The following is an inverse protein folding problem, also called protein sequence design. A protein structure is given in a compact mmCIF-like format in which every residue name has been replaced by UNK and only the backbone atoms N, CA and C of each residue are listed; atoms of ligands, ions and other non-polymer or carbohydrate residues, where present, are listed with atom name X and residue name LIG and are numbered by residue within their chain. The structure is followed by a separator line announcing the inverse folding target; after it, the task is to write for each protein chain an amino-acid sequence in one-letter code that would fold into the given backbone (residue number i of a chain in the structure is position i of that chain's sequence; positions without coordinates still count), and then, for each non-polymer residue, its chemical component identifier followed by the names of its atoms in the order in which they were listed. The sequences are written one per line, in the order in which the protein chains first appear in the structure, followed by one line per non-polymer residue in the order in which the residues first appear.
data_IF_689330900033
#
_entry.id   IF_689330900033
#
_cell.length_a   1.000
_cell.length_b   1.000
_cell.length_c   1.000
_cell.angle_alpha   90.00
_cell.angle_beta   90.00
_cell.angle_gamma   90.00
#
_symmetry.space_group_name_H-M   'P 1'
#
loop_
_entity.id
_entity.type
_entity.pdbx_description
1 polymer ?
#
# COMPACT_ATOMS: atom_id res chain seq x y z
N UNK A 1 -3.09 -10.13 -10.67
CA UNK A 1 -1.39 -10.84 -10.97
C UNK A 1 -1.66 -11.31 -9.43
N UNK A 2 -1.74 -12.76 -9.01
CA UNK A 2 -1.48 -12.83 -7.35
C UNK A 2 -0.01 -14.22 -7.42
N UNK A 3 0.76 -13.52 -6.29
CA UNK A 3 1.38 -14.73 -5.58
C UNK A 3 1.25 -15.82 -4.81
N UNK A 4 1.89 -16.52 -4.26
CA UNK A 4 1.22 -17.78 -3.33
C UNK A 4 1.22 -17.55 -1.80
N UNK A 5 1.77 -16.76 -1.61
CA UNK A 5 1.04 -15.99 -0.31
C UNK A 5 -0.33 -15.71 0.42
N UNK A 6 -0.91 -15.23 1.00
CA UNK A 6 -2.12 -14.51 1.58
C UNK A 6 -2.14 -13.59 0.78
N UNK A 7 -1.43 -12.66 0.37
CA UNK A 7 -1.89 -11.67 -0.61
C UNK A 7 -1.90 -11.88 -1.72
N UNK A 8 -2.08 -13.06 -2.19
CA UNK A 8 -2.31 -14.08 -3.16
C UNK A 8 -3.62 -14.03 -3.59
N UNK A 9 -3.94 -14.54 -1.83
CA UNK A 9 -5.25 -15.18 -1.78
C UNK A 9 -6.51 -14.05 -1.69
N UNK A 10 -5.89 -12.92 -1.40
CA UNK A 10 -6.95 -11.64 -1.46
C UNK A 10 -6.94 -10.87 -2.81
N UNK A 11 -6.01 -11.14 -3.81
CA UNK A 11 -6.16 -10.82 -5.24
C UNK A 11 -6.92 -11.83 -6.18
N UNK A 12 -7.13 -13.21 -5.42
CA UNK A 12 -8.03 -14.47 -6.21
C UNK A 12 -10.01 -13.98 -5.69
N UNK A 13 -9.46 -13.80 -4.76
CA UNK A 13 -11.00 -13.08 -3.78
C UNK A 13 -11.50 -11.82 -4.54
N UNK A 14 -10.53 -11.08 -4.63
CA UNK A 14 -10.57 -9.44 -5.64
C UNK A 14 -10.98 -10.08 -6.86
N UNK A 15 -10.59 -10.95 -7.76
CA UNK A 15 -10.91 -11.44 -8.99
C UNK A 15 -12.32 -12.04 -9.24
N UNK A 16 -12.56 -12.69 -7.96
CA UNK A 16 -13.86 -14.27 -7.97
C UNK A 16 -15.02 -12.43 -7.59
N UNK A 17 -14.69 -11.69 -6.73
CA UNK A 17 -15.88 -10.39 -6.80
C UNK A 17 -16.16 -9.64 -7.56
N UNK A 18 -14.93 -9.57 -8.69
CA UNK A 18 -15.60 -8.62 -9.79
C UNK A 18 -16.20 -9.32 -10.74
N UNK A 19 -15.54 -11.01 -10.94
CA UNK A 19 -16.33 -11.39 -11.76
C UNK A 19 -17.79 -11.75 -11.68
N UNK A 20 -18.27 -11.98 -10.47
CA UNK A 20 -19.74 -12.29 -9.95
C UNK A 20 -20.07 -11.50 -9.88
N UNK A 21 -19.78 -9.88 -10.30
CA UNK A 21 -20.18 -8.46 -10.44
C UNK A 21 -20.36 -8.27 -12.07
N UNK A 22 -20.06 -9.11 -12.88
CA UNK A 22 -20.03 -9.14 -14.20
C UNK A 22 -19.12 -8.25 -14.94
N UNK A 23 -17.97 -7.80 -14.47
CA UNK A 23 -16.59 -7.71 -15.02
C UNK A 23 -15.59 -8.74 -15.25
N UNK A 24 -15.24 -8.39 -16.51
CA UNK A 24 -14.70 -9.20 -17.28
C UNK A 24 -12.92 -9.66 -16.54
N UNK A 25 -12.75 -10.72 -15.83
CA UNK A 25 -11.58 -10.63 -14.62
C UNK A 25 -11.15 -11.95 -14.91
N UNK A 26 -9.84 -11.70 -15.38
CA UNK A 26 -8.54 -13.00 -15.22
C UNK A 26 -7.68 -13.30 -14.10
N UNK A 27 -7.70 -14.42 -13.81
CA UNK A 27 -6.03 -14.53 -13.03
C UNK A 27 -5.22 -15.04 -13.19
N UNK A 28 -3.63 -14.86 -13.18
CA UNK A 28 -2.55 -14.79 -13.59
C UNK A 28 -2.01 -15.64 -12.16
N UNK A 29 -1.56 -16.61 -11.85
CA UNK A 29 -1.20 -17.22 -10.59
C UNK A 29 0.61 -17.01 -11.01
N UNK A 30 1.54 -16.39 -10.27
CA UNK A 30 3.00 -16.39 -9.97
C UNK A 30 3.48 -17.62 -9.35
N UNK A 31 4.36 -18.28 -9.47
CA UNK A 31 4.93 -18.71 -8.43
C UNK A 31 4.79 -20.99 -8.44
N UNK A 32 5.74 -21.22 -7.55
CA UNK A 32 4.96 -22.82 -7.19
C UNK A 32 4.08 -23.04 -6.92
N UNK A 33 3.19 -23.84 -7.33
CA UNK A 33 1.31 -24.13 -6.46
C UNK A 33 1.96 -24.92 -5.69
N UNK A 34 3.02 -25.72 -5.30
CA UNK A 34 3.00 -26.85 -3.69
C UNK A 34 3.40 -25.29 -2.73
N UNK A 35 4.40 -24.44 -2.96
CA UNK A 35 4.44 -23.48 -2.01
C UNK A 35 3.25 -22.61 -1.70
N UNK A 36 2.19 -22.52 -2.34
CA UNK A 36 1.00 -21.57 -1.94
C UNK A 36 0.46 -22.17 -0.59
N UNK A 37 -0.06 -20.88 0.34
CA UNK A 37 -0.56 -21.07 1.49
C UNK A 37 -2.09 -21.60 1.30
N UNK A 38 -2.61 -22.25 2.26
CA UNK A 38 -4.08 -22.96 2.51
C UNK A 38 -4.83 -21.91 2.21
N UNK A 39 -5.18 -20.53 2.68
CA UNK A 39 -5.82 -19.49 2.24
C UNK A 39 -6.13 -19.44 0.64
N UNK A 40 -4.77 -19.19 0.13
CA UNK A 40 -4.51 -18.90 -1.39
C UNK A 40 -5.01 -20.37 -1.64
N UNK A 41 -5.40 -21.29 -1.96
CA UNK A 41 -5.55 -22.57 -2.03
C UNK A 41 -7.28 -22.77 -2.05
N UNK A 42 -7.39 -22.39 -0.96
CA UNK A 42 -9.07 -22.27 -0.69
C UNK A 42 -9.50 -20.83 -1.24
N UNK A 43 -8.85 -20.06 -2.26
CA UNK A 43 -9.64 -18.80 -2.91
C UNK A 43 -9.40 -19.37 -3.96
N UNK A 44 -8.27 -19.92 -4.34
CA UNK A 44 -8.56 -20.63 -5.99
C UNK A 44 -9.50 -21.64 -6.34
N UNK A 45 -9.97 -22.72 -5.25
CA UNK A 45 -10.70 -23.69 -5.36
C UNK A 45 -12.52 -23.17 -5.27
N UNK A 46 -12.76 -21.90 -4.44
CA UNK A 46 -13.94 -21.09 -4.54
C UNK A 46 -13.79 -20.28 -5.83
N UNK A 47 -12.64 -20.18 -6.29
CA UNK A 47 -12.78 -19.02 -7.95
C UNK A 47 -13.14 -19.84 -9.00
N UNK A 48 -12.44 -21.24 -8.76
CA UNK A 48 -12.76 -22.37 -9.83
C UNK A 48 -14.11 -22.71 -9.84
N UNK A 49 -14.82 -22.88 -8.59
CA UNK A 49 -16.47 -23.49 -8.79
C UNK A 49 -17.00 -22.26 -9.38
N UNK A 50 -17.05 -21.01 -9.34
CA UNK A 50 -17.65 -19.85 -9.76
C UNK A 50 -16.99 -19.30 -11.36
N UNK A 51 -15.87 -20.70 -11.99
CA UNK A 51 -15.24 -20.61 -13.07
C UNK A 51 -15.01 -19.22 -13.15
N UNK A 52 -14.25 -18.56 -12.76
CA UNK A 52 -13.68 -17.74 -12.65
C UNK A 52 -12.41 -18.03 -14.06
N UNK A 53 -11.83 -17.38 -14.65
CA UNK A 53 -10.83 -17.85 -15.77
C UNK A 53 -9.30 -17.72 -15.18
N UNK A 54 -8.80 -18.69 -14.94
CA UNK A 54 -7.19 -18.80 -14.81
C UNK A 54 -6.48 -18.72 -16.15
N UNK A 55 -5.86 -17.73 -16.28
CA UNK A 55 -4.59 -17.55 -17.33
C UNK A 55 -3.48 -18.07 -16.80
N UNK A 56 -2.46 -18.45 -17.63
CA UNK A 56 -1.28 -18.91 -17.99
C UNK A 56 -0.27 -18.33 -18.38
N UNK A 57 -0.21 -17.01 -19.50
CA UNK A 57 0.06 -16.05 -20.15
C UNK A 57 -0.70 -14.74 -19.63
N UNK A 58 0.11 -13.55 -19.69
CA UNK A 58 -0.36 -12.26 -19.32
C UNK A 58 -0.69 -12.07 -20.93
N UNK A 59 -1.67 -11.61 -21.66
CA UNK A 59 -2.09 -11.27 -23.07
C UNK A 59 -1.52 -9.43 -23.10
N UNK A 60 -0.40 -9.17 -23.63
CA UNK A 60 -0.20 -7.84 -23.60
C UNK A 60 -1.17 -7.15 -24.40
N UNK A 61 -1.40 -6.11 -23.53
CA UNK A 61 -1.94 -4.93 -24.38
C UNK A 61 -3.36 -4.70 -24.28
N UNK A 62 -3.96 -5.84 -23.14
CA UNK A 62 -5.51 -6.23 -23.55
C UNK A 62 -6.36 -5.78 -22.29
N UNK A 63 -5.28 -6.00 -21.08
CA UNK A 63 -5.99 -4.76 -20.25
C UNK A 63 -6.50 -3.39 -19.62
N UNK A 64 -7.55 -2.95 -18.93
CA UNK A 64 -7.85 -1.44 -18.51
C UNK A 64 -7.33 -1.88 -17.19
N UNK A 65 -7.66 -2.80 -16.66
CA UNK A 65 -6.60 -2.29 -15.24
C UNK A 65 -5.71 -3.48 -14.73
N UNK A 66 -4.81 -3.69 -14.04
CA UNK A 66 -3.95 -4.31 -13.66
C UNK A 66 -4.10 -4.75 -12.08
N UNK A 67 -4.25 -5.88 -11.14
CA UNK A 67 -4.08 -5.59 -10.15
C UNK A 67 -2.94 -6.47 -9.74
N UNK A 68 -2.19 -5.63 -8.54
CA UNK A 68 -1.30 -6.72 -8.15
C UNK A 68 -1.32 -6.72 -6.63
N UNK A 69 -1.58 -8.37 -6.91
CA UNK A 69 -1.47 -9.23 -5.42
C UNK A 69 -0.36 -10.22 -5.43
N UNK A 70 1.24 -10.38 -5.60
CA UNK A 70 1.93 -10.59 -6.23
C UNK A 70 2.40 -10.88 -4.01
N UNK A 71 2.53 -9.67 -3.43
CA UNK A 71 3.93 -9.73 -2.47
C UNK A 71 2.95 -8.49 -1.48
N UNK A 72 2.98 -8.70 -0.29
CA UNK A 72 2.47 -7.78 0.34
C UNK A 72 3.45 -7.43 1.67
N UNK A 73 3.28 -7.34 2.88
CA UNK A 73 4.06 -6.90 4.34
C UNK A 73 4.89 -8.13 4.70
N UNK A 74 5.16 -9.09 4.14
CA UNK A 74 6.04 -10.00 4.48
C UNK A 74 7.28 -10.43 3.47
N UNK A 75 7.63 -9.24 2.71
CA UNK A 75 8.43 -9.02 1.54
C UNK A 75 9.52 -8.87 2.04
N UNK A 76 11.17 -9.72 2.46
CA UNK A 76 12.00 -8.92 3.20
C UNK A 76 12.79 -9.22 2.32
N UNK A 77 13.35 -9.80 1.12
CA UNK A 77 14.42 -9.95 0.60
C UNK A 77 13.86 -9.54 -1.22
N UNK A 78 15.22 -8.94 -1.98
CA UNK A 78 14.81 -8.57 -3.12
C UNK A 78 14.20 -9.92 -4.37
N UNK A 79 13.30 -8.49 -5.33
CA UNK A 79 12.79 -9.47 -6.05
C UNK A 79 13.63 -10.26 -7.36
N UNK A 80 13.06 -10.98 -8.00
CA UNK A 80 14.71 -11.91 -8.88
C UNK A 80 13.93 -12.79 -10.06
N UNK A 81 14.36 -13.18 -10.60
CA UNK A 81 13.76 -14.18 -11.70
C UNK A 81 12.33 -13.52 -11.91
N UNK A 82 11.24 -14.84 -12.42
CA UNK A 82 10.45 -14.26 -13.28
C UNK A 82 9.56 -13.34 -12.50
N UNK A 83 9.56 -13.41 -11.14
CA UNK A 83 8.86 -12.11 -10.59
C UNK A 83 9.38 -10.76 -11.27
N UNK A 84 10.71 -10.75 -10.92
CA UNK A 84 10.96 -9.54 -11.81
C UNK A 84 10.37 -9.21 -13.01
N UNK A 85 10.59 -9.99 -14.25
CA UNK A 85 10.58 -10.05 -15.27
C UNK A 85 8.80 -9.53 -15.41
N UNK A 86 8.07 -10.15 -14.85
CA UNK A 86 6.72 -10.03 -14.86
C UNK A 86 6.54 -8.66 -13.88
N UNK A 87 6.95 -7.83 -13.22
CA UNK A 87 6.55 -6.57 -12.88
C UNK A 87 7.42 -5.94 -13.53
N UNK A 88 8.62 -5.79 -14.29
CA UNK A 88 8.79 -5.29 -15.24
C UNK A 88 8.11 -5.28 -16.65
N UNK A 89 6.77 -5.86 -16.85
CA UNK A 89 6.46 -6.20 -17.81
C UNK A 89 5.45 -5.49 -17.56
N UNK A 90 4.66 -5.81 -16.14
CA UNK A 90 3.28 -4.92 -15.77
C UNK A 90 3.35 -3.66 -15.74
N UNK A 91 4.63 -3.43 -15.45
CA UNK A 91 5.01 -1.41 -15.38
C UNK A 91 4.65 -0.95 -16.52
N UNK A 92 5.11 -1.83 -18.28
CA UNK A 92 5.16 -1.09 -18.99
C UNK A 92 3.79 -0.89 -20.07
N UNK A 93 2.86 -1.62 -19.13
CA UNK A 93 1.24 -1.72 -19.82
C UNK A 93 0.98 -0.80 -19.38
N UNK A 94 0.24 -0.29 -19.82
CA UNK A 94 -0.98 1.36 -19.90
C UNK A 94 -1.80 0.94 -20.15
N UNK A 95 -2.33 0.42 -18.54
CA UNK A 95 -3.32 -0.25 -17.60
C UNK A 95 -3.65 0.76 -16.49
N UNK A 96 -4.69 1.52 -16.00
CA UNK A 96 -5.28 1.47 -14.42
C UNK A 96 -4.71 0.91 -13.91
N UNK A 97 -3.17 0.59 -12.73
CA UNK A 97 -2.63 0.01 -11.70
C UNK A 97 -3.38 -0.30 -10.57
N UNK A 98 -3.26 -0.81 -9.62
CA UNK A 98 -3.93 -1.25 -8.26
C UNK A 98 -3.04 -2.08 -7.76
N UNK A 99 -2.30 -1.93 -6.05
CA UNK A 99 -1.82 -2.38 -5.36
C UNK A 99 -2.90 -2.98 -4.26
N UNK A 100 -2.86 -4.40 -3.46
CA UNK A 100 -3.05 -4.96 -2.64
C UNK A 100 -2.44 -4.83 -1.34
N UNK A 101 -2.63 -4.15 -0.58
CA UNK A 101 -1.92 -3.76 0.46
C UNK A 101 -0.10 -3.37 0.47
N UNK A 102 0.46 -3.59 -0.58
CA UNK A 102 1.40 -2.78 -0.84
C UNK A 102 1.86 -2.92 -2.37
N UNK A 103 2.66 -2.12 -3.34
CA UNK A 103 2.70 -2.49 -4.19
C UNK A 103 4.08 -3.44 -4.34
N UNK A 104 4.25 -4.87 -4.64
CA UNK A 104 5.03 -5.83 -4.54
C UNK A 104 6.44 -4.76 -4.75
N UNK A 105 7.47 -5.25 -3.97
CA UNK A 105 8.67 -5.06 -4.24
C UNK A 105 8.95 -3.65 -3.45
N UNK A 106 7.88 -3.21 -2.71
CA UNK A 106 8.11 -2.22 -1.77
C UNK A 106 7.92 -3.01 -0.49
N UNK A 107 9.24 -2.51 0.55
CA UNK A 107 9.03 -2.46 1.74
C UNK A 107 8.24 -1.95 2.79
N UNK A 108 7.23 -3.00 3.89
CA UNK A 108 6.21 -2.18 4.38
C UNK A 108 7.05 -1.41 5.32
N UNK A 109 8.00 -1.39 5.76
CA UNK A 109 8.95 -1.00 6.87
C UNK A 109 9.58 0.54 6.54
N UNK A 110 10.08 0.35 5.45
CA UNK A 110 10.96 1.45 5.03
C UNK A 110 10.87 1.80 3.94
N UNK A 111 10.06 1.64 3.17
CA UNK A 111 9.76 2.24 1.75
C UNK A 111 10.81 1.99 0.60
N UNK A 112 12.13 0.95 0.81
CA UNK A 112 12.74 0.59 -0.21
C UNK A 112 12.49 -0.03 -0.79
N UNK A 113 12.71 -0.13 -2.29
CA UNK A 113 12.79 -0.81 -3.21
C UNK A 113 13.36 -2.04 -3.49
N UNK A 114 13.01 -3.30 -3.56
CA UNK A 114 13.33 -4.43 -3.15
C UNK A 114 13.91 -4.94 -4.23
N UNK A 115 14.71 -4.59 -5.06
CA UNK A 115 15.18 -5.06 -6.42
C UNK A 115 14.31 -4.53 -7.50
N UNK A 116 13.03 -4.20 -7.70
CA UNK A 116 12.15 -3.99 -8.31
C UNK A 116 10.89 -3.91 -7.61
N UNK A 117 9.92 -2.82 -7.78
CA UNK A 117 8.97 -2.47 -7.42
C UNK A 117 7.87 -2.15 -8.68
N UNK A 118 6.28 -2.83 -8.09
CA UNK A 118 5.15 -2.29 -8.76
C UNK A 118 4.95 -0.93 -8.84
N UNK A 119 4.55 0.14 -9.89
CA UNK A 119 3.85 1.04 -9.69
C UNK A 119 2.55 1.40 -10.04
N UNK A 120 1.49 1.82 -8.67
CA UNK A 120 1.03 1.40 -8.36
C UNK A 120 0.24 3.46 -8.79
N UNK A 121 -0.98 3.37 -9.21
CA UNK A 121 -1.91 4.82 -9.31
C UNK A 121 -2.45 4.35 -7.98
N UNK A 122 -2.69 3.44 -7.40
CA UNK A 122 -3.59 3.44 -6.13
C UNK A 122 -3.24 2.01 -5.60
N UNK A 123 -2.87 2.35 -4.34
CA UNK A 123 -3.03 1.31 -3.29
C UNK A 123 -3.53 0.82 -2.41
N UNK A 124 -4.55 0.19 -1.83
CA UNK A 124 -5.69 -0.39 -1.11
C UNK A 124 -5.26 -1.09 -0.09
N UNK A 125 -4.69 -0.45 1.04
CA UNK A 125 -3.65 -0.86 2.55
C UNK A 125 -4.73 -1.32 3.41
N UNK A 126 -4.35 -2.74 4.35
CA UNK A 126 -5.74 -2.97 5.35
C UNK A 126 -5.41 -2.60 6.51
N UNK A 127 -5.87 -1.89 7.21
CA UNK A 127 -6.65 -1.75 8.96
C UNK A 127 -5.43 -0.43 8.75
N UNK A 128 -4.33 -0.16 8.80
CA UNK A 128 -3.38 0.66 8.58
C UNK A 128 -2.31 1.11 7.64
N UNK A 129 -2.14 2.02 7.74
CA UNK A 129 -1.08 2.57 6.72
C UNK A 129 0.36 2.25 7.36
N UNK A 130 1.03 1.76 6.19
CA UNK A 130 2.16 0.96 6.39
C UNK A 130 3.56 2.11 5.98
N UNK A 131 3.84 1.96 6.94
CA UNK A 131 5.40 3.49 7.09
C UNK A 131 5.80 3.40 5.79
N UNK A 132 6.32 2.07 5.10
CA UNK A 132 6.53 2.42 4.00
C UNK A 132 6.12 2.89 2.55
N UNK A 133 4.28 2.97 2.93
CA UNK A 133 3.80 3.70 1.94
C UNK A 133 4.40 4.88 1.76
N UNK A 134 4.46 5.33 3.24
CA UNK A 134 4.93 7.08 3.55
C UNK A 134 6.22 7.61 3.12
N UNK A 135 7.22 6.72 2.59
CA UNK A 135 8.51 7.20 2.71
C UNK A 135 9.07 6.83 1.42
N UNK A 136 9.64 8.09 0.87
CA UNK A 136 10.54 7.81 -0.32
C UNK A 136 11.96 6.25 -0.44
N UNK A 137 11.90 5.98 -1.61
CA UNK A 137 11.50 5.89 -2.61
C UNK A 137 9.73 5.30 -2.58
N UNK A 138 9.49 4.78 -1.89
CA UNK A 138 8.16 3.79 -2.06
C UNK A 138 6.81 4.88 -2.08
N UNK A 139 7.02 5.96 -1.38
CA UNK A 139 5.88 6.55 -1.66
C UNK A 139 5.48 7.20 -2.88
N UNK A 140 6.93 7.44 -3.89
CA UNK A 140 6.51 7.61 -5.71
C UNK A 140 5.89 6.26 -6.43
N UNK A 141 6.01 5.34 -5.80
CA UNK A 141 5.14 4.28 -6.46
C UNK A 141 3.71 3.43 -5.85
N UNK A 142 3.40 4.37 -5.33
CA UNK A 142 2.35 3.97 -4.40
C UNK A 142 0.80 4.39 -4.90
N UNK A 143 1.12 5.45 -5.58
CA UNK A 143 0.00 6.31 -6.45
C UNK A 143 -0.78 6.63 -5.06
N UNK A 144 -1.86 7.15 -5.16
CA UNK A 144 -3.03 7.12 -4.21
C UNK A 144 -3.22 6.18 -2.98
N UNK A 145 -3.32 6.24 -1.58
CA UNK A 145 -3.30 5.43 -0.88
C UNK A 145 -4.83 5.72 -0.12
N UNK A 146 -5.33 4.65 -0.17
CA UNK A 146 -6.54 4.14 0.86
C UNK A 146 -6.81 3.15 1.59
N UNK A 147 -6.97 3.57 2.94
CA UNK A 147 -6.58 2.22 4.40
C UNK A 147 -8.32 1.69 3.86
N UNK A 148 -8.37 0.37 4.06
CA UNK A 148 -9.46 -0.25 3.73
C UNK A 148 -9.77 -0.65 5.52
N UNK A 149 -10.99 -0.65 5.85
CA UNK A 149 -11.43 -1.14 7.16
C UNK A 149 -11.50 -2.76 7.06
N UNK A 150 -10.68 -3.38 7.58
CA UNK A 150 -10.80 -5.23 7.42
C UNK A 150 -11.06 -6.06 9.10
N UNK A 151 -12.17 -5.29 9.71
CA UNK A 151 -12.20 -5.14 11.23
C UNK A 151 -11.19 -5.54 12.40
N UNK A 152 -9.69 -5.11 11.96
CA UNK A 152 -8.54 -4.69 12.97
C UNK A 152 -8.11 -3.47 13.27
N UNK A 153 -8.07 -3.08 14.30
CA UNK A 153 -8.19 -1.76 15.51
C UNK A 153 -7.27 -1.93 16.01
N UNK A 154 -6.76 -0.96 16.56
CA UNK A 154 -6.16 -0.17 17.18
C UNK A 154 -5.91 -0.95 18.78
N UNK A 155 -4.59 -1.44 19.31
CA UNK A 155 -4.89 -1.79 20.70
C UNK A 155 -4.44 -1.08 21.79
N UNK A 156 -5.19 -0.10 22.26
CA UNK A 156 -5.12 0.90 23.33
C UNK A 156 -3.71 0.17 24.71
N UNK A 157 -3.25 -0.83 24.69
CA UNK A 157 -2.20 -1.28 25.10
C UNK A 157 -1.07 -1.63 24.65
N UNK A 158 -0.91 -1.22 22.99
CA UNK A 158 -0.08 -1.63 22.58
C UNK A 158 0.18 0.07 21.65
N UNK A 159 0.64 0.96 22.32
CA UNK A 159 0.88 2.28 21.48
C UNK A 159 1.54 2.43 20.28
N UNK A 160 0.76 3.17 19.39
CA UNK A 160 1.53 3.41 18.02
C UNK A 160 2.81 3.88 18.08
N UNK A 161 4.09 3.11 17.12
CA UNK A 161 5.34 3.80 17.86
C UNK A 161 5.37 4.90 16.83
N UNK A 162 4.23 4.92 16.13
CA UNK A 162 4.79 6.09 14.99
C UNK A 162 3.24 6.20 14.54
N UNK A 163 2.89 7.85 14.23
CA UNK A 163 1.82 8.03 14.09
C UNK A 163 2.27 9.01 12.91
N UNK A 164 0.96 9.65 12.15
CA UNK A 164 1.08 10.38 10.79
C UNK A 164 0.14 11.47 11.32
N UNK A 165 0.82 13.17 11.32
CA UNK A 165 -0.16 14.16 11.60
C UNK A 165 -1.74 14.26 10.39
N UNK A 166 -2.44 14.12 10.65
CA UNK A 166 -3.98 14.19 9.99
C UNK A 166 -4.65 15.81 10.56
N UNK A 167 -5.56 15.99 9.39
CA UNK A 167 -5.92 17.39 8.97
C UNK A 167 -7.01 17.36 10.72
N UNK A 168 -7.46 16.53 10.70
CA UNK A 168 -8.38 16.17 12.35
C UNK A 168 -7.47 16.44 13.27
N UNK A 169 -6.43 16.17 13.16
CA UNK A 169 -5.73 16.81 14.33
C UNK A 169 -5.04 18.56 14.95
N UNK A 170 -5.70 19.02 13.59
CA UNK A 170 -5.28 20.27 13.24
C UNK A 170 -6.45 21.13 13.72
N UNK A 171 -7.45 20.37 13.38
CA UNK A 171 -8.67 21.15 14.44
C UNK A 171 -9.12 21.23 16.09
N UNK A 172 -7.92 20.17 16.76
CA UNK A 172 -7.44 20.68 18.45
C UNK A 172 -6.71 22.16 18.51
N UNK A 173 -6.62 22.84 17.67
CA UNK A 173 -6.46 24.64 17.54
C UNK A 173 -7.37 25.59 18.52
N UNK A 174 -7.29 25.65 19.36
CA UNK A 174 -8.32 26.71 20.26
C UNK A 174 -8.88 27.98 18.99
N UNK A 175 -9.95 28.38 19.32
CA UNK A 175 -10.07 29.58 18.67
C UNK A 175 -9.49 30.81 19.27
N UNK A 176 -9.00 31.31 18.49
CA UNK A 176 -8.41 33.18 19.27
C UNK A 176 -9.54 33.64 19.44
N UNK A 177 -9.52 33.93 20.99
CA UNK A 177 -10.42 35.17 21.97
C UNK A 177 -10.38 36.72 21.32
N UNK A 178 -11.52 37.15 20.72
CA UNK A 178 -11.05 38.63 20.52
C UNK A 178 -10.55 39.41 21.47
N UNK A 179 -10.65 39.28 22.69
CA UNK A 179 -10.27 39.92 24.18
C UNK A 179 -8.77 39.17 24.38
N UNK A 180 -8.08 38.59 23.99
CA UNK A 180 -7.08 37.77 24.44
C UNK A 180 -6.05 38.60 24.01
N UNK A 181 -4.77 37.91 24.84
CA UNK A 181 -3.55 39.02 25.55
C UNK A 181 -2.59 37.68 24.99
N UNK A 182 -1.52 38.45 24.95
CA UNK A 182 0.02 37.54 24.71
C UNK A 182 -0.09 36.00 26.10
N UNK A 183 -0.34 36.20 27.27
CA UNK A 183 -0.53 35.08 28.18
C UNK A 183 -1.46 34.21 27.79
N UNK A 184 -2.86 34.45 27.36
CA UNK A 184 -4.52 33.82 27.14
C UNK A 184 -3.69 32.67 25.66
N UNK A 185 -2.62 32.92 24.85
CA UNK A 185 -2.45 31.77 24.00
C UNK A 185 -1.22 31.20 24.18
N UNK A 186 -0.35 31.43 25.28
CA UNK A 186 0.55 30.20 25.40
C UNK A 186 1.92 30.66 25.05
N UNK A 187 2.38 29.94 25.09
CA UNK A 187 3.93 29.82 24.53
C UNK A 187 3.92 28.67 23.29
N UNK A 188 4.79 28.98 22.28
CA UNK A 188 5.37 27.68 21.63
C UNK A 188 6.51 27.85 21.47
N UNK A 189 6.97 26.33 21.73
CA UNK A 189 8.54 25.76 21.46
C UNK A 189 8.37 25.20 20.21
N UNK A 190 9.83 25.92 19.63
CA UNK A 190 9.87 25.56 18.39
C UNK A 190 11.45 24.68 18.50
N UNK A 191 11.30 23.53 17.39
CA UNK A 191 12.54 22.06 18.02
C UNK A 191 12.56 22.01 16.45
N UNK A 192 13.84 23.17 16.08
CA UNK A 192 14.18 22.91 14.20
C UNK A 192 15.21 23.17 14.25
N UNK A 193 16.09 22.65 12.93
CA UNK A 193 17.27 22.95 11.97
C UNK A 193 18.49 21.91 12.73
N UNK A 194 19.88 21.95 11.98
CA UNK A 194 20.33 21.21 12.27
C UNK A 194 22.25 22.45 12.30
N UNK A 195 23.02 21.83 12.78
CA UNK A 195 24.20 22.62 12.96
C UNK A 195 24.70 23.02 11.63
N UNK A 196 24.66 24.19 11.10
CA UNK A 196 24.78 25.06 9.83
C UNK A 196 23.74 25.25 9.42
N UNK A 197 22.11 24.61 9.83
CA UNK A 197 21.22 25.12 8.98
C UNK A 197 19.87 25.27 10.26
N UNK A 198 20.05 26.16 10.81
CA UNK A 198 18.89 26.77 11.36
C UNK A 198 18.07 28.11 11.05
N UNK A 199 18.45 28.24 9.79
CA UNK A 199 17.79 29.76 9.10
C UNK A 199 16.25 29.62 9.44
N UNK A 200 15.74 28.62 8.30
CA UNK A 200 14.03 27.65 8.84
C UNK A 200 13.48 28.15 10.18
N UNK A 201 14.00 27.70 11.60
CA UNK A 201 13.91 28.18 12.95
C UNK A 201 13.86 29.20 12.74
N UNK A 202 14.81 29.72 12.68
CA UNK A 202 15.03 30.89 13.24
C UNK A 202 13.73 32.35 12.35
N UNK A 203 13.20 31.53 11.02
CA UNK A 203 11.81 32.30 10.21
C UNK A 203 10.59 32.08 11.28
N UNK A 204 10.77 30.72 11.88
CA UNK A 204 9.64 30.33 12.39
C UNK A 204 9.13 31.15 13.88
N UNK A 205 10.86 31.52 14.54
CA UNK A 205 10.54 31.94 15.96
C UNK A 205 10.28 33.85 16.04
N UNK A 206 10.68 34.36 14.62
CA UNK A 206 9.87 35.69 14.10
C UNK A 206 8.64 35.56 14.26
#
# INVERSE_FOLDING_TARGET
VCGGGNNGGDGVAIARILHLHGYNAEIYMLGNPDHRTEETRRQLKIAENYQVPLVNNLAAGEYTTIVDAIFGVGLDRPIEGKYREVIQALNEVSAWKVAVDLPSGVCSNTGRELGIAFRADLTVTFAFCKTGLCFYPGKSLVGKIVVADVGIYENPDLPARKAALEKKDLQKLPLRAANGNKGTFGKVLVVAGSKGMCGAAYLCAE
#
